data_IF_660907768671
#
_entry.id   IF_660907768671
#
_cell.length_a   1.000
_cell.length_b   1.000
_cell.length_c   1.000
_cell.angle_alpha   90.00
_cell.angle_beta   90.00
_cell.angle_gamma   90.00
#
_symmetry.space_group_name_H-M   'P 1'
#
loop_
_entity.id
_entity.type
_entity.pdbx_description
1 polymer ?
#
# COMPACT_ATOMS: atom_id res chain seq x y z
N UNK A 1 14.98 -14.66 -8.57
CA UNK A 1 16.62 -15.16 -9.59
C UNK A 1 15.80 -14.55 -10.91
N UNK A 2 14.64 -14.01 -11.64
CA UNK A 2 14.79 -14.00 -12.52
C UNK A 2 14.67 -12.46 -13.06
N UNK A 3 14.48 -11.78 -12.00
CA UNK A 3 14.99 -9.90 -12.45
C UNK A 3 16.65 -9.81 -12.66
N UNK A 4 17.22 -10.60 -11.43
CA UNK A 4 18.73 -10.08 -11.45
C UNK A 4 19.65 -10.14 -12.58
N UNK A 5 18.89 -11.15 -12.99
CA UNK A 5 19.22 -11.91 -14.51
C UNK A 5 18.70 -11.53 -16.10
N UNK A 6 18.24 -10.56 -15.46
CA UNK A 6 17.42 -9.48 -16.60
C UNK A 6 18.26 -8.10 -16.75
N UNK A 7 18.35 -7.80 -15.19
CA UNK A 7 19.11 -6.65 -15.12
C UNK A 7 20.43 -6.49 -15.61
N UNK A 8 21.04 -7.66 -15.57
CA UNK A 8 22.69 -7.82 -16.03
C UNK A 8 22.92 -8.37 -17.16
N UNK A 9 22.03 -8.87 -18.39
CA UNK A 9 21.19 -8.99 -19.48
C UNK A 9 21.35 -7.18 -20.39
N UNK A 10 20.85 -6.30 -19.55
CA UNK A 10 20.77 -4.98 -19.92
C UNK A 10 22.07 -4.25 -20.07
N UNK A 11 22.72 -4.38 -18.92
CA UNK A 11 24.18 -3.70 -18.78
C UNK A 11 25.24 -4.49 -19.86
N UNK A 12 25.25 -6.19 -20.13
CA UNK A 12 25.57 -6.88 -20.82
C UNK A 12 25.33 -6.03 -22.39
N UNK A 13 24.26 -5.97 -22.83
CA UNK A 13 23.57 -5.01 -23.84
C UNK A 13 24.48 -3.99 -24.41
N UNK A 14 24.32 -3.13 -23.11
CA UNK A 14 24.48 -1.70 -23.02
C UNK A 14 25.92 -1.36 -23.44
N UNK A 15 26.90 -2.33 -22.72
CA UNK A 15 28.31 -2.52 -22.93
C UNK A 15 28.70 -2.43 -24.30
N UNK A 16 28.41 -4.20 -24.82
CA UNK A 16 28.27 -4.67 -26.33
C UNK A 16 27.88 -3.33 -27.07
N UNK A 17 27.18 -2.53 -26.89
CA UNK A 17 26.27 -1.41 -27.93
C UNK A 17 27.62 -0.05 -27.55
N UNK A 18 28.39 -0.13 -27.14
CA UNK A 18 29.71 0.97 -26.49
C UNK A 18 30.57 0.29 -27.10
N UNK A 19 31.05 -0.97 -27.03
CA UNK A 19 32.37 -1.50 -27.43
C UNK A 19 32.27 -1.50 -29.13
N UNK A 20 31.01 -1.94 -29.70
CA UNK A 20 30.60 -1.91 -31.14
C UNK A 20 30.80 -0.52 -31.60
N UNK A 21 30.26 0.68 -31.11
CA UNK A 21 29.81 2.21 -31.68
C UNK A 21 31.37 2.26 -31.93
N UNK A 22 32.42 2.30 -30.56
CA UNK A 22 33.46 2.65 -30.56
C UNK A 22 34.43 1.93 -31.27
N UNK A 23 34.00 0.96 -31.51
CA UNK A 23 35.29 -0.15 -32.10
C UNK A 23 35.12 0.35 -33.99
N UNK A 24 34.17 0.80 -34.29
CA UNK A 24 33.98 0.99 -35.83
C UNK A 24 34.64 2.33 -35.70
N UNK A 25 34.08 3.60 -34.14
CA UNK A 25 35.11 4.59 -34.52
C UNK A 25 36.80 4.60 -34.96
N UNK A 26 37.04 4.07 -33.92
CA UNK A 26 38.79 3.79 -33.93
C UNK A 26 39.13 3.03 -35.33
N UNK A 27 38.25 1.87 -35.94
CA UNK A 27 38.67 1.41 -37.02
C UNK A 27 38.96 2.22 -38.12
N UNK A 28 37.55 3.48 -38.11
CA UNK A 28 37.43 4.15 -39.33
C UNK A 28 38.71 5.60 -39.41
N UNK A 29 38.78 5.59 -37.97
CA UNK A 29 39.69 6.55 -37.91
C UNK A 29 41.43 5.72 -38.59
N UNK A 30 41.49 5.12 -37.57
CA UNK A 30 42.56 3.87 -38.22
C UNK A 30 43.00 4.03 -40.06
N UNK A 31 41.88 3.04 -40.44
CA UNK A 31 41.57 2.99 -41.96
C UNK A 31 42.10 4.14 -42.42
N UNK A 32 41.48 5.14 -42.38
CA UNK A 32 41.94 7.21 -43.04
C UNK A 32 42.80 7.37 -42.88
N UNK A 33 43.38 7.50 -41.76
CA UNK A 33 44.94 7.52 -41.36
C UNK A 33 46.05 6.79 -42.14
N UNK A 34 45.91 5.21 -41.79
CA UNK A 34 47.20 4.74 -42.55
C UNK A 34 47.01 3.92 -43.79
N UNK A 35 45.56 3.87 -44.45
CA UNK A 35 44.98 4.00 -46.13
C UNK A 35 45.13 5.27 -46.65
N UNK A 36 44.88 6.07 -46.31
CA UNK A 36 44.90 7.49 -47.20
C UNK A 36 46.10 8.31 -47.32
N UNK A 37 45.86 9.44 -48.01
CA UNK A 37 46.68 10.31 -47.98
C UNK A 37 47.89 11.38 -47.26
N UNK A 38 47.18 11.02 -46.39
CA UNK A 38 47.58 11.59 -44.74
C UNK A 38 48.71 10.96 -43.90
N UNK A 39 49.22 9.75 -44.31
CA UNK A 39 50.86 9.04 -43.49
C UNK A 39 52.00 9.41 -44.12
N UNK A 40 51.54 10.15 -44.96
CA UNK A 40 53.13 10.23 -45.90
C UNK A 40 53.42 11.92 -45.54
N UNK A 41 52.60 12.88 -44.74
CA UNK A 41 52.51 14.13 -44.40
C UNK A 41 53.28 14.48 -42.97
N UNK A 42 54.41 15.24 -43.21
CA UNK A 42 54.94 15.59 -41.74
C UNK A 42 53.92 15.82 -40.87
N UNK A 43 53.69 16.13 -40.11
CA UNK A 43 53.01 16.35 -38.76
C UNK A 43 52.73 17.94 -38.47
N UNK A 44 51.67 18.14 -38.72
CA UNK A 44 51.72 20.07 -39.16
C UNK A 44 50.75 20.37 -37.95
N UNK A 45 50.67 21.46 -37.45
CA UNK A 45 49.93 22.33 -36.65
C UNK A 45 49.21 23.62 -36.72
N UNK A 46 49.79 23.73 -37.81
CA UNK A 46 49.39 24.84 -38.62
C UNK A 46 47.48 24.95 -38.70
N UNK A 47 46.69 26.43 -38.59
CA UNK A 47 44.91 26.28 -38.94
C UNK A 47 44.96 25.17 -40.16
N UNK A 48 45.50 25.52 -40.85
CA UNK A 48 45.04 24.65 -42.38
C UNK A 48 44.93 23.18 -42.56
N UNK A 49 46.23 22.33 -41.38
CA UNK A 49 46.66 21.05 -41.60
C UNK A 49 45.32 20.51 -40.78
N UNK A 50 45.34 21.20 -38.93
CA UNK A 50 44.39 20.54 -38.68
C UNK A 50 42.93 20.97 -39.04
N UNK A 51 42.87 21.92 -39.45
CA UNK A 51 41.07 21.60 -40.61
C UNK A 51 41.10 20.87 -41.41
N UNK A 52 42.13 20.65 -42.52
CA UNK A 52 42.11 19.43 -43.29
C UNK A 52 42.45 18.06 -42.40
N UNK A 53 42.81 17.60 -41.78
CA UNK A 53 42.62 16.64 -40.64
C UNK A 53 41.53 16.02 -39.81
N UNK A 54 41.13 17.15 -39.76
CA UNK A 54 39.32 17.14 -38.98
C UNK A 54 38.50 16.51 -39.97
N UNK A 55 38.47 17.49 -41.09
CA UNK A 55 37.29 17.05 -42.26
C UNK A 55 37.75 15.66 -42.65
N UNK A 56 39.00 15.55 -42.65
CA UNK A 56 39.14 13.84 -43.08
C UNK A 56 38.85 12.42 -42.55
N UNK A 57 38.53 12.70 -40.63
CA UNK A 57 38.13 11.93 -39.92
C UNK A 57 36.93 12.61 -38.88
N UNK A 58 35.96 13.71 -39.35
CA UNK A 58 34.96 13.86 -38.94
C UNK A 58 33.51 12.49 -39.55
N UNK A 59 33.97 11.87 -40.46
CA UNK A 59 33.07 10.97 -40.27
C UNK A 59 32.99 10.55 -39.58
N UNK A 60 34.41 9.65 -38.99
CA UNK A 60 34.36 8.85 -37.96
C UNK A 60 34.20 9.36 -36.64
N UNK A 61 34.57 10.83 -36.39
CA UNK A 61 34.17 11.34 -35.13
C UNK A 61 32.45 11.69 -35.26
N UNK A 62 31.54 10.99 -36.42
CA UNK A 62 30.37 11.57 -36.32
C UNK A 62 29.87 10.03 -35.56
N UNK A 63 30.03 8.93 -35.99
CA UNK A 63 29.48 7.57 -35.80
C UNK A 63 29.78 7.60 -34.17
N UNK A 64 31.41 8.19 -33.78
CA UNK A 64 31.07 8.20 -31.89
C UNK A 64 29.95 8.99 -31.67
N UNK A 65 30.16 10.44 -32.12
CA UNK A 65 28.98 11.22 -31.54
C UNK A 65 27.60 10.45 -31.51
N UNK A 66 27.38 9.77 -32.55
CA UNK A 66 26.36 9.55 -32.98
C UNK A 66 25.88 7.98 -31.71
N UNK A 67 26.87 7.29 -31.64
CA UNK A 67 27.52 6.34 -30.36
C UNK A 67 26.80 6.72 -29.02
N UNK A 68 27.76 7.82 -28.75
CA UNK A 68 27.41 8.91 -27.84
C UNK A 68 25.72 9.71 -27.53
N UNK A 69 25.25 9.98 -28.38
CA UNK A 69 24.04 10.24 -28.33
C UNK A 69 23.24 9.14 -28.09
N UNK A 70 23.11 8.20 -28.31
CA UNK A 70 22.26 6.72 -28.08
C UNK A 70 22.55 6.27 -27.01
N UNK A 71 23.71 6.14 -26.17
CA UNK A 71 23.81 5.65 -25.01
C UNK A 71 23.22 6.85 -24.03
N UNK A 72 23.44 8.09 -24.09
CA UNK A 72 22.64 8.68 -23.08
C UNK A 72 21.20 8.94 -23.19
N UNK A 73 20.53 8.91 -24.82
CA UNK A 73 19.87 8.43 -24.25
C UNK A 73 18.90 7.65 -23.70
N UNK A 74 19.71 5.97 -24.56
CA UNK A 74 19.51 4.88 -23.49
C UNK A 74 19.32 5.10 -21.97
N UNK A 75 20.55 5.22 -21.37
CA UNK A 75 20.96 5.80 -20.14
C UNK A 75 19.86 6.93 -19.58
N UNK A 76 19.28 8.12 -20.16
CA UNK A 76 18.34 8.57 -19.48
C UNK A 76 17.12 8.22 -19.37
N UNK A 77 16.87 7.60 -20.42
CA UNK A 77 15.31 6.65 -20.39
C UNK A 77 15.28 5.52 -19.16
N UNK A 78 16.54 4.95 -19.19
CA UNK A 78 16.76 3.43 -17.81
C UNK A 78 16.49 4.19 -16.98
N UNK A 79 17.37 5.10 -16.85
CA UNK A 79 17.40 6.02 -15.41
C UNK A 79 15.69 6.76 -15.06
N UNK A 80 14.81 7.05 -15.38
CA UNK A 80 14.01 7.89 -15.40
C UNK A 80 12.99 6.42 -15.47
N UNK A 81 13.20 5.57 -15.69
CA UNK A 81 12.44 4.20 -15.67
C UNK A 81 12.57 3.71 -14.33
N UNK A 82 13.66 3.31 -13.46
CA UNK A 82 14.41 3.19 -12.64
C UNK A 82 13.66 3.60 -11.25
N UNK A 83 14.30 5.51 -11.48
CA UNK A 83 13.81 6.39 -10.54
C UNK A 83 12.14 5.81 -10.69
N UNK A 84 11.14 5.71 -10.98
CA UNK A 84 9.75 5.34 -10.99
C UNK A 84 9.53 4.28 -10.54
N UNK A 85 10.40 3.14 -10.49
CA UNK A 85 10.36 1.59 -9.91
C UNK A 85 10.47 1.82 -8.71
N UNK A 86 11.43 2.83 -8.64
CA UNK A 86 12.02 2.95 -7.03
C UNK A 86 10.79 3.50 -6.15
N UNK A 87 10.36 4.89 -6.63
CA UNK A 87 9.30 5.33 -6.17
C UNK A 87 8.15 4.49 -6.09
N UNK A 88 7.68 3.75 -6.93
CA UNK A 88 6.49 2.93 -6.81
C UNK A 88 6.71 2.04 -5.91
N UNK A 89 7.61 1.10 -5.64
CA UNK A 89 8.12 0.02 -4.73
C UNK A 89 8.47 0.83 -3.10
N UNK A 90 8.95 2.06 -3.29
CA UNK A 90 9.01 2.75 -2.18
C UNK A 90 7.19 3.44 -1.42
N UNK A 91 6.61 3.92 -2.35
CA UNK A 91 5.25 3.97 -2.20
C UNK A 91 4.42 2.74 -1.51
N UNK A 92 4.90 1.53 -2.49
CA UNK A 92 4.17 0.48 -1.67
C UNK A 92 4.68 -0.43 -0.42
N UNK A 93 5.75 -0.15 0.02
CA UNK A 93 6.69 -1.12 0.86
C UNK A 93 5.97 0.22 2.14
N UNK A 94 6.03 1.72 1.99
CA UNK A 94 5.47 3.01 3.25
C UNK A 94 4.02 2.34 3.53
N UNK A 95 3.58 1.65 2.66
CA UNK A 95 1.55 1.40 2.71
C UNK A 95 1.73 0.54 3.54
N UNK A 96 2.63 -0.63 2.87
CA UNK A 96 2.52 -1.79 3.79
C UNK A 96 3.41 -2.08 5.06
N UNK A 97 4.27 -0.68 5.43
CA UNK A 97 4.58 -0.58 6.93
C UNK A 97 3.79 0.15 7.50
N UNK A 98 2.92 1.10 7.14
CA UNK A 98 1.72 2.28 7.91
C UNK A 98 0.66 1.11 7.70
N UNK A 99 0.15 -0.11 7.17
CA UNK A 99 -0.69 -1.05 7.16
C UNK A 99 -0.71 -1.47 8.89
N UNK A 100 0.99 -2.52 8.63
CA UNK A 100 1.61 -3.27 9.92
C UNK A 100 1.30 -1.93 10.83
N UNK A 101 1.73 -1.06 11.30
CA UNK A 101 2.19 0.28 12.12
C UNK A 101 0.85 0.45 12.86
N UNK A 102 -0.58 0.47 11.87
CA UNK A 102 -2.09 0.84 12.47
C UNK A 102 -2.43 -0.36 12.62
N UNK A 103 -2.49 -1.59 12.46
CA UNK A 103 -3.00 -2.36 12.98
C UNK A 103 -2.81 -2.92 14.44
N UNK A 104 -1.34 -2.70 14.24
CA UNK A 104 -0.16 -2.70 15.60
C UNK A 104 -1.02 -2.05 17.31
N UNK A 105 -1.24 -0.69 16.25
CA UNK A 105 -1.67 0.36 17.32
C UNK A 105 -3.18 0.09 17.81
N UNK A 106 -3.99 -0.17 16.59
CA UNK A 106 -5.34 -0.89 16.82
C UNK A 106 -5.47 -1.82 18.20
N UNK A 107 -4.98 -3.24 17.72
CA UNK A 107 -4.98 -4.76 18.53
C UNK A 107 -3.96 -4.48 20.00
N UNK A 108 -3.02 -2.66 19.67
CA UNK A 108 -2.91 -2.62 21.22
C UNK A 108 -3.76 -1.92 21.93
N UNK A 109 -4.66 -0.62 21.11
CA UNK A 109 -5.43 -0.18 21.96
C UNK A 109 -6.80 -0.74 22.35
N UNK A 110 -7.12 -2.01 21.32
CA UNK A 110 -8.77 -2.90 21.62
C UNK A 110 -7.87 -3.96 23.09
N UNK A 111 -6.88 -4.08 22.82
CA UNK A 111 -6.42 -4.97 24.07
C UNK A 111 -6.41 -4.11 25.75
N UNK A 112 -5.91 -2.77 25.28
CA UNK A 112 -5.94 -2.34 26.19
C UNK A 112 -7.62 -1.88 26.78
N UNK A 113 -8.28 -1.80 26.19
CA UNK A 113 -10.00 -1.30 26.39
C UNK A 113 -10.30 -2.47 26.86
N UNK A 114 -10.48 -3.85 26.40
CA UNK A 114 -10.82 -5.21 26.74
C UNK A 114 -10.28 -5.60 28.23
N UNK A 115 -9.07 -5.23 28.99
CA UNK A 115 -8.37 -4.88 29.75
C UNK A 115 -9.33 -4.72 31.17
N UNK A 116 -9.76 -2.91 30.75
CA UNK A 116 -10.81 -2.58 31.56
C UNK A 116 -12.19 -2.80 31.89
N UNK A 117 -12.56 -3.99 31.25
CA UNK A 117 -13.73 -4.87 31.12
C UNK A 117 -13.24 -6.34 31.36
N UNK A 118 -14.64 -6.38 32.43
CA UNK A 118 -13.96 -7.85 33.69
C UNK A 118 -15.22 -9.18 32.85
N UNK A 119 -15.96 -8.65 31.98
CA UNK A 119 -17.00 -9.75 31.17
C UNK A 119 -16.46 -10.11 30.04
N UNK A 120 -15.69 -9.18 29.10
CA UNK A 120 -15.18 -9.64 27.44
C UNK A 120 -13.86 -9.79 27.70
N UNK A 121 -13.76 -11.28 26.80
CA UNK A 121 -12.59 -11.47 27.02
C UNK A 121 -12.03 -11.17 25.53
N UNK A 122 -10.38 -11.29 25.11
CA UNK A 122 -9.88 -11.02 24.17
C UNK A 122 -10.00 -12.61 22.96
N UNK A 123 -10.39 -13.66 23.60
CA UNK A 123 -10.25 -14.65 22.92
C UNK A 123 -11.68 -14.67 22.34
N UNK A 124 -12.73 -14.18 22.61
CA UNK A 124 -14.01 -13.55 22.02
C UNK A 124 -13.70 -12.45 20.70
N UNK A 125 -12.87 -11.85 20.17
CA UNK A 125 -12.40 -10.87 19.52
C UNK A 125 -11.63 -11.47 18.10
N UNK A 126 -12.14 -11.43 16.94
CA UNK A 126 -11.16 -11.33 15.62
C UNK A 126 -10.95 -10.23 15.30
N UNK A 127 -9.61 -9.64 16.16
CA UNK A 127 -8.91 -8.21 16.19
C UNK A 127 -8.16 -8.41 14.93
N UNK A 128 -8.09 -8.40 13.81
CA UNK A 128 -7.46 -9.10 12.44
C UNK A 128 -9.33 -8.54 11.92
N UNK A 129 -9.88 -9.27 11.74
CA UNK A 129 -11.14 -9.41 10.72
C UNK A 129 -11.50 -8.32 11.22
N UNK A 130 -11.58 -7.66 12.65
CA UNK A 130 -12.35 -6.60 12.97
C UNK A 130 -11.57 -5.07 12.22
N UNK A 131 -10.62 -5.04 12.41
CA UNK A 131 -9.64 -4.04 11.78
C UNK A 131 -9.71 -3.86 10.52
N UNK A 132 -9.43 -5.48 9.90
CA UNK A 132 -9.80 -5.67 7.73
C UNK A 132 -11.05 -5.13 7.57
N UNK A 133 -11.87 -5.44 8.59
CA UNK A 133 -13.68 -4.69 8.34
C UNK A 133 -13.98 -3.20 8.70
N UNK A 134 -13.25 -2.72 9.17
CA UNK A 134 -12.80 -1.11 9.37
C UNK A 134 -12.19 -0.50 8.47
N UNK A 135 -10.86 -0.68 7.92
CA UNK A 135 -10.13 -0.43 6.90
C UNK A 135 -9.72 -1.49 5.69
N UNK A 136 -10.12 -1.66 5.11
CA UNK A 136 -10.54 -3.09 4.10
C UNK A 136 -9.01 -2.83 3.04
N UNK A 137 -8.61 -1.49 2.77
CA UNK A 137 -7.60 -0.89 1.86
C UNK A 137 -6.57 -0.84 2.71
N UNK A 138 -5.98 -0.91 3.80
CA UNK A 138 -5.36 -0.44 4.30
C UNK A 138 -3.93 -0.90 3.61
N UNK A 139 -4.08 -1.75 3.57
CA UNK A 139 -2.85 -2.44 2.46
C UNK A 139 -2.05 -1.75 1.21
N UNK A 140 -2.79 -0.77 0.68
CA UNK A 140 -3.40 0.20 0.04
C UNK A 140 -2.76 1.31 0.14
N UNK A 141 -2.20 1.88 1.37
CA UNK A 141 -2.25 3.04 2.46
C UNK A 141 -4.14 3.63 2.43
N UNK A 142 -4.90 3.01 2.35
CA UNK A 142 -6.07 3.96 2.10
C UNK A 142 -6.56 3.34 3.47
N UNK A 143 -6.63 4.66 4.55
CA UNK A 143 -7.61 4.39 6.04
C UNK A 143 -8.82 5.01 5.71
N UNK A 144 -9.65 4.79 5.36
CA UNK A 144 -10.91 5.09 5.18
C UNK A 144 -11.38 4.18 6.06
N UNK A 145 -12.79 4.33 6.27
CA UNK A 145 -13.58 3.56 7.43
C UNK A 145 -14.72 2.67 6.22
N UNK A 146 -15.26 1.47 6.03
CA UNK A 146 -15.56 0.92 5.33
C UNK A 146 -17.00 1.22 5.66
N UNK A 147 -18.17 1.31 4.51
CA UNK A 147 -19.60 1.17 4.56
C UNK A 147 -19.79 0.11 4.91
N UNK A 148 -19.14 -0.74 4.44
CA UNK A 148 -19.73 -2.03 5.52
C UNK A 148 -19.75 -2.15 6.54
N UNK A 149 -18.62 -1.71 6.97
CA UNK A 149 -18.78 -1.85 8.74
C UNK A 149 -19.63 -0.54 10.11
N UNK A 150 -20.00 0.25 8.60
CA UNK A 150 -20.64 1.42 9.30
C UNK A 150 -21.84 0.92 9.12
N UNK A 151 -22.48 0.18 8.36
CA UNK A 151 -23.81 -0.50 8.10
C UNK A 151 -24.03 -1.84 9.30
N UNK A 152 -22.99 -2.44 9.10
CA UNK A 152 -23.31 -2.92 10.41
C UNK A 152 -23.12 -2.69 12.03
N UNK A 153 -22.79 -1.70 12.13
CA UNK A 153 -22.94 -0.66 13.64
C UNK A 153 -24.22 0.06 13.08
N UNK A 154 -24.48 -0.21 12.23
CA UNK A 154 -26.11 0.92 12.06
C UNK A 154 -27.16 -0.19 12.64
N UNK A 155 -26.85 -1.52 11.88
CA UNK A 155 -27.70 -2.89 12.21
C UNK A 155 -27.85 -2.71 13.89
N UNK A 156 -26.41 -2.92 14.37
CA UNK A 156 -26.50 -3.14 15.62
C UNK A 156 -27.34 -1.67 16.47
N UNK A 157 -26.99 -0.63 16.04
CA UNK A 157 -27.53 0.19 16.46
C UNK A 157 -29.15 0.51 16.91
N UNK A 158 -29.86 0.15 15.35
CA UNK A 158 -31.12 -0.14 15.22
C UNK A 158 -31.93 -0.98 16.09
N UNK A 159 -31.07 -2.27 16.24
CA UNK A 159 -31.33 -3.43 16.85
C UNK A 159 -31.81 -3.04 18.21
N UNK A 160 -30.92 -2.31 18.85
CA UNK A 160 -30.69 -2.10 20.11
C UNK A 160 -31.91 -0.96 20.64
N UNK A 161 -31.97 0.16 19.81
CA UNK A 161 -33.00 1.18 19.54
C UNK A 161 -34.36 0.61 19.43
N UNK A 162 -34.58 -0.57 18.24
CA UNK A 162 -36.35 -1.34 18.46
C UNK A 162 -36.47 -2.35 20.16
N UNK A 163 -35.53 -2.86 20.21
CA UNK A 163 -35.40 -3.43 21.44
C UNK A 163 -36.02 -2.68 23.09
N UNK A 164 -34.88 -1.33 22.84
CA UNK A 164 -35.42 -0.69 23.99
C UNK A 164 -36.79 0.06 23.89
N UNK A 165 -37.79 0.40 22.76
CA UNK A 165 -39.15 0.61 22.09
C UNK A 165 -40.08 -0.65 22.48
N UNK A 166 -39.53 -1.34 21.95
CA UNK A 166 -40.50 -2.89 22.46
C UNK A 166 -40.66 -3.24 24.27
N UNK A 167 -39.43 -3.09 24.90
CA UNK A 167 -39.66 -3.04 26.13
C UNK A 167 -40.10 -1.68 27.17
N UNK A 168 -40.21 -0.88 25.96
CA UNK A 168 -41.19 0.46 26.96
C UNK A 168 -42.42 0.80 26.61
N UNK A 169 -43.47 -0.11 25.54
CA UNK A 169 -44.84 -0.48 25.39
C UNK A 169 -45.31 -1.04 25.81
N UNK A 170 -46.59 0.06 26.82
CA UNK A 170 -47.50 -0.68 27.54
C UNK A 170 -48.35 -1.80 26.79
N UNK A 171 -48.38 -2.02 25.86
CA UNK A 171 -49.60 -2.50 25.02
C UNK A 171 -49.48 -3.62 24.17
N UNK A 172 -48.51 -4.39 24.11
CA UNK A 172 -48.48 -6.06 24.23
C UNK A 172 -47.67 -6.98 23.53
N UNK A 173 -46.65 -6.41 22.49
CA UNK A 173 -45.22 -7.05 22.36
C UNK A 173 -44.46 -6.98 23.55
N UNK A 174 -44.62 -8.23 24.16
CA UNK A 174 -43.42 -8.42 25.34
C UNK A 174 -42.00 -8.22 24.89
N UNK A 175 -41.11 -7.88 25.74
CA UNK A 175 -39.62 -7.65 24.63
C UNK A 175 -39.15 -9.32 25.69
N UNK A 176 -38.59 -10.15 24.62
CA UNK A 176 -38.03 -11.55 24.80
C UNK A 176 -36.74 -11.10 24.68
N UNK A 177 -35.70 -11.87 25.85
CA UNK A 177 -34.42 -12.29 25.94
C UNK A 177 -33.67 -12.68 24.85
N UNK A 178 -34.54 -14.13 25.14
CA UNK A 178 -33.48 -15.32 23.93
C UNK A 178 -33.50 -14.87 22.93
N UNK A 179 -34.41 -14.60 21.86
CA UNK A 179 -34.55 -13.81 20.77
C UNK A 179 -33.48 -12.90 20.21
N UNK A 180 -33.84 -11.98 21.48
CA UNK A 180 -33.14 -10.63 21.35
C UNK A 180 -30.95 -11.28 21.78
N UNK A 181 -30.72 -12.35 22.58
CA UNK A 181 -29.76 -12.65 22.57
C UNK A 181 -29.01 -13.52 21.32
N UNK A 182 -29.71 -13.78 20.37
CA UNK A 182 -29.64 -14.78 19.05
C UNK A 182 -29.57 -13.92 17.87
N UNK A 183 -30.29 -12.87 17.96
CA UNK A 183 -30.16 -11.83 17.18
C UNK A 183 -28.82 -10.89 17.30
N UNK A 184 -28.35 -10.45 18.73
CA UNK A 184 -27.50 -9.60 18.92
C UNK A 184 -25.92 -10.59 18.48
N UNK A 185 -26.13 -11.45 18.98
CA UNK A 185 -25.04 -12.66 18.56
C UNK A 185 -24.57 -12.71 17.36
N UNK A 186 -25.52 -12.68 16.01
CA UNK A 186 -25.23 -13.22 15.00
C UNK A 186 -24.98 -11.46 14.15
N UNK A 187 -25.57 -10.51 14.66
CA UNK A 187 -24.69 -8.60 14.68
C UNK A 187 -23.44 -8.89 14.59
N UNK A 188 -23.33 -9.13 15.83
CA UNK A 188 -21.86 -9.18 16.42
C UNK A 188 -20.72 -10.06 15.92
N UNK A 189 -21.03 -11.15 15.65
CA UNK A 189 -20.64 -12.10 14.78
C UNK A 189 -19.93 -11.54 13.72
N UNK A 190 -20.93 -10.42 12.54
CA UNK A 190 -20.44 -10.14 11.58
C UNK A 190 -19.55 -8.91 11.79
N UNK A 191 -19.01 -8.40 12.84
CA UNK A 191 -17.58 -7.49 13.38
C UNK A 191 -16.90 -8.38 13.92
N UNK A 192 -17.15 -9.65 13.57
CA UNK A 192 -15.62 -10.41 14.42
C UNK A 192 -15.76 -10.40 15.83
N UNK A 193 -16.88 -10.31 16.60
CA UNK A 193 -16.70 -10.66 18.23
C UNK A 193 -18.02 -11.63 17.85
N UNK A 194 -17.95 -12.51 18.74
CA UNK A 194 -18.28 -14.11 19.33
C UNK A 194 -18.66 -14.08 21.01
N UNK A 195 -20.00 -14.65 21.33
CA UNK A 195 -20.63 -14.22 22.52
C UNK A 195 -21.15 -15.73 22.51
N UNK A 196 -21.12 -16.44 23.55
CA UNK A 196 -21.84 -17.41 23.67
C UNK A 196 -23.47 -16.85 24.37
N UNK A 197 -24.00 -18.17 24.06
CA UNK A 197 -25.19 -17.96 24.93
C UNK A 197 -24.99 -17.77 26.74
N UNK A 198 -25.85 -17.15 27.33
CA UNK A 198 -25.74 -16.58 28.17
C UNK A 198 -27.49 -16.65 29.63
N UNK A 199 -27.13 -16.92 30.64
CA UNK A 199 -28.20 -16.41 31.49
C UNK A 199 -28.28 -14.74 31.41
N UNK A 200 -29.63 -14.32 31.87
CA UNK A 200 -29.88 -12.79 31.00
C UNK A 200 -29.06 -11.75 32.11
N UNK A 201 -28.90 -12.07 33.29
CA UNK A 201 -27.87 -10.86 34.05
C UNK A 201 -26.51 -10.78 33.55
N UNK A 202 -26.28 -11.88 33.06
CA UNK A 202 -24.80 -12.37 32.76
C UNK A 202 -24.52 -11.51 31.27
N UNK A 203 -25.46 -11.91 30.29
CA UNK A 203 -25.81 -11.51 29.11
C UNK A 203 -25.82 -9.53 28.87
N UNK A 204 -26.70 -9.38 29.72
CA UNK A 204 -26.55 -8.05 29.57
C UNK A 204 -25.76 -7.23 30.35
N UNK A 205 -25.02 -7.59 31.22
CA UNK A 205 -23.27 -7.36 31.92
C UNK A 205 -22.40 -7.44 30.46
N UNK A 206 -22.47 -8.33 29.34
CA UNK A 206 -21.39 -8.59 28.80
C UNK A 206 -21.43 -7.11 27.76
N UNK A 207 -22.92 -7.48 27.17
CA UNK A 207 -23.50 -6.44 26.20
C UNK A 207 -23.41 -4.79 26.62
N UNK A 208 -23.54 -4.52 27.38
CA UNK A 208 -23.16 -3.38 28.37
C UNK A 208 -21.89 -2.95 27.76
N UNK A 209 -20.90 -3.69 28.30
CA UNK A 209 -19.58 -3.60 27.91
C UNK A 209 -19.10 -3.84 26.36
N UNK A 210 -19.59 -4.93 25.66
CA UNK A 210 -19.53 -4.57 24.30
C UNK A 210 -19.90 -3.42 23.60
N UNK A 211 -21.34 -3.00 24.16
CA UNK A 211 -21.58 -1.75 23.34
C UNK A 211 -20.38 -0.75 23.43
N UNK A 212 -20.00 -0.36 25.12
CA UNK A 212 -19.20 0.63 25.14
C UNK A 212 -17.66 -0.04 24.27
N UNK A 213 -17.64 -0.78 24.32
CA UNK A 213 -16.25 -1.36 23.50
C UNK A 213 -15.96 -0.72 22.02
N UNK A 214 -16.94 -1.10 21.35
CA UNK A 214 -17.79 -0.59 19.97
C UNK A 214 -17.18 1.02 19.69
N UNK A 215 -18.09 1.27 20.83
CA UNK A 215 -18.41 2.95 21.06
C UNK A 215 -16.89 3.65 20.96
N UNK A 216 -15.78 2.92 21.90
CA UNK A 216 -14.14 3.58 22.22
C UNK A 216 -13.48 3.14 20.90
N UNK A 217 -13.95 2.20 20.36
CA UNK A 217 -13.42 1.88 19.20
C UNK A 217 -13.17 2.62 18.22
N UNK A 218 -14.68 3.22 17.57
CA UNK A 218 -15.36 4.15 16.33
C UNK A 218 -14.70 5.74 16.88
N UNK A 219 -14.95 5.78 17.94
CA UNK A 219 -14.50 7.07 18.57
C UNK A 219 -13.11 7.41 18.49
N UNK A 220 -12.40 6.26 18.48
CA UNK A 220 -11.04 6.59 18.41
C UNK A 220 -10.21 6.08 17.50
N UNK A 221 -10.72 5.38 16.12
CA UNK A 221 -10.55 5.10 14.94
C UNK A 221 -10.87 5.66 13.78
N UNK A 222 -12.37 6.07 13.67
CA UNK A 222 -13.59 6.87 12.72
C UNK A 222 -13.32 7.87 13.07
N UNK A 223 -12.67 8.82 13.73
CA UNK A 223 -13.11 10.32 13.78
C UNK A 223 -13.48 10.94 12.67
N UNK A 224 -12.87 11.03 11.20
CA UNK A 224 -13.55 12.06 10.59
C UNK A 224 -14.96 11.19 10.01
N UNK A 225 -15.42 10.10 10.21
CA UNK A 225 -16.48 9.46 9.64
C UNK A 225 -17.35 9.09 10.79
N UNK A 226 -18.70 10.09 10.46
CA UNK A 226 -20.09 9.68 11.03
C UNK A 226 -20.66 8.80 11.57
N UNK A 227 -19.42 7.66 12.14
CA UNK A 227 -20.54 6.54 12.84
C UNK A 227 -21.31 6.47 13.97
N UNK A 228 -22.59 6.86 14.04
CA UNK A 228 -23.01 7.17 15.28
C UNK A 228 -22.27 6.27 16.32
N UNK A 229 -23.04 6.15 17.59
CA UNK A 229 -22.89 5.69 18.56
C UNK A 229 -24.17 4.53 18.37
N UNK A 230 -23.82 3.93 19.46
CA UNK A 230 -24.37 2.04 18.85
C UNK A 230 -25.56 2.61 20.23
N UNK A 231 -25.84 3.24 20.92
CA UNK A 231 -26.25 3.94 21.92
C UNK A 231 -26.55 3.11 23.63
N UNK A 232 -27.17 2.95 24.30
CA UNK A 232 -27.81 2.46 25.48
C UNK A 232 -28.92 1.73 25.50
N UNK A 233 -28.29 0.51 26.20
CA UNK A 233 -29.43 -0.73 26.66
C UNK A 233 -30.60 -0.08 27.62
N UNK A 234 -31.71 -0.03 27.79
CA UNK A 234 -32.64 0.48 28.35
C UNK A 234 -33.48 -0.58 29.11
N UNK A 235 -33.73 -2.12 28.24
CA UNK A 235 -34.81 -3.20 28.29
C UNK A 235 -34.00 -3.98 29.75
N UNK A 236 -34.63 -4.33 30.77
CA UNK A 236 -34.56 -5.05 31.30
C UNK A 236 -34.85 -6.79 31.76
#
# INVERSE_FOLDING_TARGET
MNNVNKFNRAIYAFISIAIFGYGICILSVFLTVFQGDLRDRIICLNSDCVERFIKAVEPALSVGKATSDLLVAIATAGGILIALWSYLTSVSNSALGNHISHFSIFQSYLNSEIAKRNRVNIGSIDTFYWYNLVFPKSKSGIMVVSKKYKNYIEEIRLHISESNAIASTPTGETFRYKPHQAEMQNRLSNIGITISMQPRIEYYEIEDQLISLIDCINSSFCLEEEIQKVGIRKYS
#
